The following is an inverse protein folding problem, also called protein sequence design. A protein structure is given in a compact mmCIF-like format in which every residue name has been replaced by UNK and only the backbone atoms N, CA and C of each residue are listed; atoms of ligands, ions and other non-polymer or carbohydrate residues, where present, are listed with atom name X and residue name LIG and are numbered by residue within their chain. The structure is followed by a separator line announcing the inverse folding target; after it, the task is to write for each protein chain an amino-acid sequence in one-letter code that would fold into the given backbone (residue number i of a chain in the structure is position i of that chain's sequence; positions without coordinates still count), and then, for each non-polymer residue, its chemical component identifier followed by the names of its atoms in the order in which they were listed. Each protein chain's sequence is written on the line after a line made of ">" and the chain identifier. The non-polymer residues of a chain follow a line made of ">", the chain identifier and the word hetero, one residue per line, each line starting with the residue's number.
data_IF_918970379609
#
_entry.id   IF_918970379609
#
_cell.length_a   1.000
_cell.length_b   1.000
_cell.length_c   1.000
_cell.angle_alpha   90.00
_cell.angle_beta   90.00
_cell.angle_gamma   90.00
#
_symmetry.space_group_name_H-M   'P 1'
#
loop_
_entity.id
_entity.type
_entity.pdbx_description
1 polymer ?
#
# COMPACT_ATOMS: atom_id res chain seq x y z
N UNK A 1 -4.49 4.65 7.92
CA UNK A 1 -3.88 2.77 7.55
C UNK A 1 -2.82 2.55 6.82
N UNK A 2 -1.64 1.83 6.71
CA UNK A 2 -0.96 0.94 5.82
C UNK A 2 -0.97 -0.81 6.54
N UNK A 3 -0.97 -1.73 5.68
CA UNK A 3 -1.49 -2.99 6.08
C UNK A 3 -0.68 -3.94 5.06
N UNK A 4 0.60 -4.18 4.87
CA UNK A 4 0.35 -5.82 3.59
C UNK A 4 -0.06 -6.89 3.93
N UNK A 5 -0.98 -7.23 3.60
CA UNK A 5 -2.07 -8.62 4.26
C UNK A 5 -1.19 -10.28 3.87
N UNK A 6 -0.64 -10.13 2.90
CA UNK A 6 0.56 -11.37 2.68
C UNK A 6 -0.55 -12.57 2.21
N UNK A 7 -1.13 -11.86 1.05
CA UNK A 7 -1.99 -12.57 0.18
C UNK A 7 -3.20 -13.07 1.27
N UNK A 8 -3.66 -12.48 2.19
CA UNK A 8 -4.40 -13.17 3.18
C UNK A 8 -3.28 -14.33 3.82
N UNK A 9 -2.63 -14.54 3.96
CA UNK A 9 -1.84 -15.39 4.47
C UNK A 9 -1.46 -14.91 6.13
N UNK A 10 -1.93 -15.98 7.37
CA UNK A 10 -1.33 -15.84 8.35
C UNK A 10 0.10 -16.47 9.03
N UNK A 11 0.78 -15.83 10.24
CA UNK A 11 1.68 -16.56 10.71
C UNK A 11 1.58 -17.93 10.69
N UNK A 12 0.62 -18.49 10.95
CA UNK A 12 -0.49 -20.27 10.97
C UNK A 12 -0.12 -21.06 9.35
N UNK A 13 0.22 -19.81 8.54
CA UNK A 13 -0.01 -19.94 7.52
C UNK A 13 -1.28 -20.50 6.93
N UNK A 14 -2.33 -20.04 7.46
CA UNK A 14 -3.69 -20.23 7.23
C UNK A 14 -4.09 -18.94 6.17
N UNK A 15 -4.98 -18.69 5.19
CA UNK A 15 -5.44 -17.76 4.39
C UNK A 15 -6.78 -17.61 5.00
N UNK A 16 -6.82 -16.33 6.22
CA UNK A 16 -7.86 -15.97 6.47
C UNK A 16 -8.33 -14.24 6.36
N UNK A 17 -9.53 -13.87 5.57
CA UNK A 17 -9.57 -12.39 5.35
C UNK A 17 -10.78 -11.79 6.24
N UNK A 18 -11.30 -12.90 7.39
CA UNK A 18 -11.60 -12.60 8.15
C UNK A 18 -10.66 -11.60 9.52
N UNK A 19 -9.73 -12.28 9.95
CA UNK A 19 -8.85 -11.96 11.10
C UNK A 19 -8.25 -10.35 10.53
N UNK A 20 -7.96 -10.70 8.78
CA UNK A 20 -7.85 -8.60 8.52
C UNK A 20 -8.63 -8.01 8.84
N UNK A 21 -10.02 -8.30 8.02
CA UNK A 21 -10.89 -7.12 8.40
C UNK A 21 -11.43 -6.92 9.94
N UNK A 22 -10.97 -8.09 11.10
CA UNK A 22 -11.55 -7.74 12.56
C UNK A 22 -10.52 -7.00 12.92
N UNK A 23 -9.21 -7.19 12.60
CA UNK A 23 -8.15 -5.72 12.50
C UNK A 23 -8.49 -4.89 12.03
N UNK A 24 -8.79 -4.33 10.90
CA UNK A 24 -9.03 -3.30 10.61
C UNK A 24 -10.40 -2.37 10.90
N UNK A 25 -11.70 -3.54 11.53
CA UNK A 25 -12.64 -2.83 12.19
C UNK A 25 -12.35 -2.23 14.04
N UNK A 26 -11.92 -3.39 14.69
CA UNK A 26 -11.04 -2.50 15.80
C UNK A 26 -10.11 -1.74 15.50
N UNK A 27 -9.56 -1.09 14.71
CA UNK A 27 -9.14 0.34 14.32
C UNK A 27 -8.97 1.46 14.14
N UNK A 28 -10.47 0.97 12.71
CA UNK A 28 -11.55 2.23 12.63
C UNK A 28 -10.95 2.80 11.54
N UNK A 29 -9.93 2.52 10.78
CA UNK A 29 -9.54 3.73 9.84
C UNK A 29 -10.39 4.34 8.84
N UNK A 30 -10.06 5.56 8.81
CA UNK A 30 -10.89 5.84 7.71
C UNK A 30 -10.52 5.62 6.15
N UNK A 31 -9.16 5.49 6.32
CA UNK A 31 -8.35 4.71 5.09
C UNK A 31 -7.75 3.80 5.31
N UNK A 32 -7.42 2.58 4.38
CA UNK A 32 -6.68 1.38 4.64
C UNK A 32 -5.62 1.26 2.95
N UNK A 33 -4.85 1.46 3.09
CA UNK A 33 -3.41 1.02 2.09
C UNK A 33 -3.26 -0.29 2.14
N UNK A 34 -3.48 -1.76 0.96
CA UNK A 34 -3.24 -2.65 1.30
C UNK A 34 -2.23 -2.88 0.68
N UNK A 35 -1.05 -3.54 0.89
CA UNK A 35 -0.31 -4.38 -0.08
C UNK A 35 -0.22 -5.96 0.04
N UNK A 36 -0.13 -6.27 -1.40
CA UNK A 36 0.07 -8.13 -1.56
C UNK A 36 -1.54 -8.56 -1.56
N UNK A 37 -1.85 -7.99 -2.43
CA UNK A 37 -3.58 -8.38 -2.68
C UNK A 37 -4.04 -8.98 -4.15
N UNK A 38 -4.16 -9.97 -4.00
CA UNK A 38 -4.93 -11.09 -4.52
C UNK A 38 -6.34 -10.74 -5.46
N UNK A 39 -6.14 -10.55 -6.68
CA UNK A 39 -7.84 -10.30 -6.95
C UNK A 39 -7.86 -11.53 -7.80
N UNK A 40 -8.88 -12.80 -7.59
CA UNK A 40 -9.09 -13.84 -8.26
C UNK A 40 -7.81 -14.85 -8.89
N UNK A 41 -6.85 -15.17 -8.02
CA UNK A 41 -6.00 -15.98 -8.35
C UNK A 41 -5.70 -17.63 -7.99
N UNK A 42 -5.91 -18.13 -8.54
CA UNK A 42 -5.87 -19.57 -7.98
C UNK A 42 -5.43 -20.01 -6.68
N UNK A 43 -3.93 -18.96 -6.43
CA UNK A 43 -3.56 -19.73 -5.66
C UNK A 43 -4.09 -18.95 -4.12
N UNK A 44 -4.50 -18.28 -4.09
CA UNK A 44 -6.08 -17.56 -2.86
C UNK A 44 -7.52 -17.98 -3.23
N UNK A 45 -7.45 -19.27 -3.55
CA UNK A 45 -8.96 -19.79 -3.82
C UNK A 45 -9.61 -18.92 -4.61
N UNK A 46 -9.26 -17.96 -5.44
CA UNK A 46 -10.42 -17.91 -6.83
C UNK A 46 -10.81 -16.20 -6.21
N UNK A 47 -10.78 -15.67 -4.70
CA UNK A 47 -11.33 -14.64 -3.83
C UNK A 47 -10.50 -13.71 -4.51
N UNK A 48 -11.39 -12.38 -4.88
CA UNK A 48 -11.54 -11.15 -4.99
C UNK A 48 -11.49 -10.75 -3.92
N UNK A 49 -9.95 -10.58 -3.25
CA UNK A 49 -9.64 -10.04 -2.07
C UNK A 49 -10.05 -9.22 -1.21
N UNK A 50 -9.98 -8.06 -2.04
CA UNK A 50 -10.37 -6.50 -1.26
C UNK A 50 -11.66 -5.92 -1.80
N UNK A 51 -12.27 -7.05 -2.84
CA UNK A 51 -14.05 -6.86 -2.71
C UNK A 51 -14.38 -7.42 -1.04
N UNK A 52 -13.77 -8.89 -0.78
CA UNK A 52 -14.36 -9.36 0.31
C UNK A 52 -13.70 -8.44 1.39
N UNK A 53 -12.49 -7.95 1.78
CA UNK A 53 -12.46 -6.99 2.69
C UNK A 53 -13.40 -5.86 2.59
N UNK A 54 -13.58 -5.48 1.58
CA UNK A 54 -14.63 -4.51 1.77
C UNK A 54 -16.56 -4.51 1.54
N UNK A 55 -16.63 -6.09 1.82
CA UNK A 55 -17.56 -6.16 2.49
C UNK A 55 -17.88 -6.43 4.08
N UNK A 56 -16.56 -6.69 3.94
CA UNK A 56 -16.43 -7.28 5.84
C UNK A 56 -16.05 -5.81 6.41
N UNK A 57 -15.89 -5.00 5.94
CA UNK A 57 -15.66 -3.72 7.28
C UNK A 57 -16.31 -2.49 6.68
N UNK A 58 -17.34 -2.64 5.10
CA UNK A 58 -18.39 -1.89 5.15
C UNK A 58 -17.32 -0.49 3.90
N UNK A 59 -16.56 -0.56 3.77
CA UNK A 59 -15.45 0.18 3.09
C UNK A 59 -15.09 0.22 1.57
N UNK A 60 -15.07 1.21 0.34
CA UNK A 60 -15.18 1.04 -0.49
C UNK A 60 -13.96 0.88 -1.53
N UNK A 61 -13.78 -0.37 -1.95
CA UNK A 61 -12.51 -0.82 -2.51
C UNK A 61 -11.97 -0.35 -3.53
N UNK A 62 -10.65 -0.03 -3.73
CA UNK A 62 -10.35 0.27 -5.26
C UNK A 62 -9.01 -0.67 -5.59
N UNK A 63 -8.96 -1.19 -6.11
CA UNK A 63 -7.52 -1.79 -6.84
C UNK A 63 -6.83 -1.42 -7.76
N UNK A 64 -5.42 -1.34 -7.53
CA UNK A 64 -4.67 -1.38 -8.43
C UNK A 64 -3.42 -2.35 -8.91
N UNK A 65 -3.92 -2.98 -9.85
CA UNK A 65 -3.33 -4.71 -9.88
C UNK A 65 -1.51 -4.29 -10.69
N UNK A 66 -0.17 -5.41 -10.45
CA UNK A 66 0.75 -5.00 -10.60
C UNK A 66 1.09 -5.91 -11.95
N UNK A 67 0.68 -6.71 -11.81
CA UNK A 67 0.89 -7.91 -12.57
C UNK A 67 0.24 -8.92 -12.57
N UNK A 68 0.29 -10.25 -13.45
CA UNK A 68 -0.84 -11.47 -13.13
C UNK A 68 0.25 -12.21 -12.45
N UNK A 69 -0.89 -13.29 -11.88
CA UNK A 69 -0.06 -14.25 -11.07
C UNK A 69 -1.15 -15.34 -11.22
N UNK A 70 -0.85 -16.68 -10.70
CA UNK A 70 -1.67 -17.35 -10.48
C UNK A 70 -2.89 -17.54 -10.97
N UNK A 71 -3.15 -17.57 -12.45
CA UNK A 71 -4.23 -16.69 -13.39
C UNK A 71 -5.23 -15.89 -12.93
N UNK A 72 -4.74 -15.42 -12.32
CA UNK A 72 -5.64 -13.59 -11.68
C UNK A 72 -4.36 -12.09 -11.76
N UNK A 73 -4.85 -11.60 -11.02
CA UNK A 73 -4.45 -10.38 -10.55
C UNK A 73 -3.50 -10.42 -9.55
N UNK A 74 -2.41 -9.73 -9.30
CA UNK A 74 -1.78 -9.41 -8.02
C UNK A 74 -1.30 -8.04 -8.22
N UNK A 75 -1.67 -7.59 -7.17
CA UNK A 75 -1.09 -5.78 -6.73
C UNK A 75 -1.65 -5.21 -5.32
N UNK A 76 -1.90 -4.00 -5.37
CA UNK A 76 -2.13 -3.37 -4.03
C UNK A 76 -4.28 -2.71 -4.37
N UNK A 77 -4.36 -2.52 -3.23
CA UNK A 77 -5.58 -2.03 -2.80
C UNK A 77 -5.69 -0.66 -1.74
N UNK A 78 -6.99 0.08 -2.05
CA UNK A 78 -7.07 0.99 -0.60
C UNK A 78 -9.27 0.11 -0.90
N UNK A 79 -8.91 0.55 0.63
CA UNK A 79 -10.24 0.75 1.27
C UNK A 79 -10.36 1.86 1.75
N UNK A 80 -11.73 2.67 1.93
CA UNK A 80 -11.98 4.04 1.79
C UNK A 80 -13.25 4.09 2.32
N UNK A 81 -13.53 4.73 3.62
CA UNK A 81 -15.11 5.50 4.18
C UNK A 81 -15.79 6.12 3.15
N UNK A 82 -14.79 7.08 2.67
CA UNK A 82 -15.55 7.86 1.40
C UNK A 82 -15.64 7.43 0.42
N UNK A 83 -15.93 7.48 -0.80
CA UNK A 83 -16.12 6.95 -2.29
C UNK A 83 -15.06 8.16 -2.68
N UNK A 84 -13.84 8.04 -3.23
CA UNK A 84 -12.93 8.94 -3.76
C UNK A 84 -14.03 9.32 -5.03
N UNK A 85 -13.55 10.53 -5.78
CA UNK A 85 -14.10 11.38 -6.68
C UNK A 85 -13.06 10.63 -7.84
N UNK A 86 -12.20 9.98 -7.87
CA UNK A 86 -11.76 9.34 -9.40
C UNK A 86 -10.50 8.42 -8.43
N UNK A 87 -9.92 7.99 -9.46
CA UNK A 87 -8.63 7.10 -9.16
C UNK A 87 -7.60 7.07 -10.49
N UNK A 88 -6.64 7.27 -9.87
CA UNK A 88 -5.51 6.41 -11.20
C UNK A 88 -4.09 5.37 -10.17
N UNK A 89 -3.79 4.65 -11.39
CA UNK A 89 -2.81 4.29 -11.18
C UNK A 89 -1.65 4.14 -12.09
N UNK A 90 0.00 4.13 -11.47
CA UNK A 90 0.66 4.17 -12.73
C UNK A 90 2.02 2.74 -12.66
N UNK A 91 1.99 2.26 -13.09
CA UNK A 91 3.31 1.09 -12.95
C UNK A 91 4.52 1.96 -12.35
N UNK A 92 5.20 1.21 -11.53
CA UNK A 92 6.38 1.30 -11.11
C UNK A 92 7.67 0.12 -11.33
N UNK A 93 8.20 0.29 -11.55
CA UNK A 93 9.49 -0.46 -11.34
C UNK A 93 9.51 -1.44 -10.38
N UNK A 94 10.14 -2.46 -10.84
CA UNK A 94 10.49 -4.12 -9.80
C UNK A 94 11.31 -4.52 -10.37
N UNK A 95 12.85 -5.32 -9.56
CA UNK A 95 13.34 -6.30 -10.37
C UNK A 95 12.62 -7.62 -10.19
N UNK A 96 12.00 -8.07 -9.52
CA UNK A 96 11.61 -9.03 -8.27
C UNK A 96 10.32 -9.13 -9.44
N UNK A 97 9.56 -8.21 -9.38
CA UNK A 97 8.32 -7.95 -10.13
C UNK A 97 8.05 -6.57 -10.90
N UNK A 98 6.73 -6.64 -11.36
CA UNK A 98 6.23 -5.16 -11.64
C UNK A 98 5.44 -4.41 -10.07
N UNK A 99 6.00 -2.69 -10.18
CA UNK A 99 5.22 -2.46 -9.13
C UNK A 99 4.00 -1.06 -9.27
N UNK A 100 3.17 -1.16 -8.46
CA UNK A 100 2.11 -0.10 -8.66
C UNK A 100 1.90 0.62 -7.38
N UNK A 101 1.73 2.59 -8.17
CA UNK A 101 1.68 3.45 -7.27
C UNK A 101 0.08 3.88 -7.41
N UNK A 102 -1.07 3.85 -6.68
CA UNK A 102 -2.71 3.83 -6.35
C UNK A 102 -2.78 5.24 -5.88
N UNK A 103 -3.63 6.38 -6.78
CA UNK A 103 -3.96 7.45 -6.12
C UNK A 103 -5.36 7.70 -5.92
N UNK A 104 -6.49 7.84 -4.76
CA UNK A 104 -7.11 8.27 -4.94
C UNK A 104 -8.18 9.36 -4.63
N UNK A 105 -8.17 10.45 -5.34
CA UNK A 105 -8.82 11.53 -5.71
C UNK A 105 -10.09 12.16 -4.83
N UNK A 106 -9.52 12.65 -3.69
CA UNK A 106 -10.90 13.63 -2.94
C UNK A 106 -11.07 15.30 -3.02
N UNK A 107 -12.46 15.74 -2.71
CA UNK A 107 -12.42 17.23 -2.73
C UNK A 107 -10.89 17.82 -2.87
N UNK A 108 -10.86 17.66 -1.38
CA UNK A 108 -9.50 18.45 -0.73
C UNK A 108 -8.35 17.63 -0.29
N UNK A 109 -8.23 16.61 -1.04
CA UNK A 109 -6.84 15.82 -0.79
C UNK A 109 -6.88 14.75 -1.58
N UNK A 110 -5.65 13.65 -2.19
CA UNK A 110 -5.20 12.81 -2.61
C UNK A 110 -4.65 11.94 -1.82
N UNK A 111 -5.57 10.59 -1.21
CA UNK A 111 -4.87 9.36 -0.44
C UNK A 111 -3.62 8.59 -1.49
N UNK A 112 -2.43 8.17 -1.39
CA UNK A 112 -1.73 7.45 -2.33
C UNK A 112 -1.53 5.55 -1.18
N UNK A 113 -1.57 4.99 -2.49
CA UNK A 113 -0.78 3.67 -1.89
C UNK A 113 0.38 3.12 -2.49
N UNK A 114 1.40 2.13 -2.57
CA UNK A 114 2.01 1.98 -3.03
C UNK A 114 2.87 0.51 -2.21
N UNK A 115 3.45 -0.44 -3.31
CA UNK A 115 4.15 -1.55 -2.33
C UNK A 115 5.76 -1.57 -3.33
N UNK A 116 6.64 -1.10 -2.67
CA UNK A 116 8.47 -1.15 -3.56
C UNK A 116 8.57 -2.10 -3.86
N UNK A 117 9.87 -2.11 -4.68
CA UNK A 117 10.81 -3.16 -4.88
C UNK A 117 11.59 -3.61 -4.00
N UNK A 118 12.02 -5.16 -3.88
CA UNK A 118 13.21 -5.26 -2.69
C UNK A 118 14.41 -4.36 -3.44
N UNK A 119 14.85 -4.35 -4.95
CA UNK A 119 15.82 -3.71 -5.23
C UNK A 119 15.95 -1.83 -4.84
N UNK A 120 16.73 -1.62 -4.47
CA UNK A 120 17.16 -0.82 -3.89
C UNK A 120 17.13 0.51 -5.04
N UNK A 121 17.93 0.22 -6.78
CA UNK A 121 17.49 1.11 -7.50
C UNK A 121 16.34 1.18 -7.79
N UNK A 122 15.16 -0.18 -8.05
CA UNK A 122 14.08 0.32 -8.80
C UNK A 122 13.39 1.39 -7.52
N UNK A 123 13.50 1.01 -6.26
CA UNK A 123 12.76 2.18 -5.10
C UNK A 123 12.96 3.61 -5.26
N UNK A 124 14.43 3.51 -5.72
CA UNK A 124 15.12 4.98 -6.40
C UNK A 124 14.18 5.42 -7.35
N UNK A 125 13.81 4.81 -8.43
CA UNK A 125 13.00 5.18 -9.59
C UNK A 125 12.22 4.98 -9.45
N UNK A 126 10.97 4.43 -8.86
CA UNK A 126 10.00 4.55 -7.93
C UNK A 126 9.87 6.05 -7.34
N UNK A 127 10.51 6.42 -6.59
CA UNK A 127 10.54 7.68 -6.10
C UNK A 127 10.03 9.06 -6.61
N UNK A 128 10.96 8.68 -7.72
CA UNK A 128 11.61 9.61 -9.03
C UNK A 128 10.18 9.77 -9.02
N UNK A 129 9.47 8.74 -9.76
CA UNK A 129 8.34 8.72 -10.34
C UNK A 129 6.87 9.07 -10.22
N UNK A 130 6.74 9.26 -8.62
CA UNK A 130 5.93 9.55 -7.49
C UNK A 130 6.22 10.68 -7.81
N UNK A 131 7.59 11.49 -7.60
CA UNK A 131 7.97 12.70 -7.14
C UNK A 131 7.37 13.42 -8.67
N UNK A 132 7.60 12.97 -9.75
CA UNK A 132 7.17 13.42 -10.96
C UNK A 132 5.55 13.45 -11.94
N UNK A 133 4.92 12.51 -10.87
CA UNK A 133 3.42 12.06 -10.72
C UNK A 133 2.61 12.73 -10.30
N UNK A 134 3.17 13.52 -8.99
CA UNK A 134 2.78 14.63 -7.70
C UNK A 134 2.51 15.85 -8.03
N UNK A 135 4.24 16.19 -8.66
CA UNK A 135 4.25 17.66 -8.95
C UNK A 135 3.26 18.49 -9.15
N UNK A 136 2.24 18.30 -9.81
CA UNK A 136 0.87 18.86 -10.08
C UNK A 136 -0.33 18.83 -9.13
N UNK A 137 -0.05 18.30 -8.13
CA UNK A 137 -1.02 18.41 -6.97
C UNK A 137 -1.26 19.00 -6.57
N UNK A 138 -2.47 19.68 -5.92
CA UNK A 138 -2.66 21.01 -5.36
C UNK A 138 -3.45 20.78 -4.27
N UNK A 139 -3.67 19.85 -4.04
CA UNK A 139 -3.72 19.15 -2.57
C UNK A 139 -2.79 18.67 -1.72
N UNK A 140 -3.16 18.54 0.00
CA UNK A 140 -2.67 17.97 0.81
C UNK A 140 -2.83 16.31 -0.13
N UNK A 141 -1.42 15.80 0.14
CA UNK A 141 -1.14 14.12 -0.62
C UNK A 141 -0.72 13.05 1.01
N UNK A 142 -1.26 12.50 1.00
CA UNK A 142 -1.15 11.29 2.22
C UNK A 142 -0.65 9.95 0.78
N UNK A 143 0.88 9.54 1.59
CA UNK A 143 1.15 8.09 0.54
C UNK A 143 1.56 7.42 2.01
N UNK A 144 0.39 5.90 1.81
CA UNK A 144 1.03 4.67 2.33
C UNK A 144 1.58 3.70 1.75
N UNK A 145 2.01 2.75 2.92
CA UNK A 145 2.84 1.76 1.55
C UNK A 145 3.78 0.57 2.62
N UNK A 146 4.22 -0.21 1.94
CA UNK A 146 5.29 -1.00 2.38
C UNK A 146 6.47 -0.79 0.95
N UNK A 147 7.50 0.16 2.08
CA UNK A 147 8.46 0.30 1.10
C UNK A 147 9.84 -0.40 0.59
N UNK A 148 9.41 -0.95 1.27
CA UNK A 148 10.75 -2.24 1.52
C UNK A 148 12.28 -1.56 1.57
N UNK A 149 11.81 -0.28 2.21
CA UNK A 149 13.16 0.39 3.03
C UNK A 149 13.34 0.81 4.50
N UNK A 150 14.79 0.90 4.87
CA UNK A 150 14.74 0.68 6.44
C UNK A 150 15.29 2.81 6.47
N UNK A 151 15.16 3.00 7.76
CA UNK A 151 15.30 4.31 7.82
C UNK A 151 16.62 5.06 7.33
N UNK A 152 17.46 4.15 7.08
CA UNK A 152 19.23 4.97 6.83
C UNK A 152 19.06 4.58 5.74
N UNK A 153 18.45 3.55 5.18
CA UNK A 153 18.44 4.02 3.17
C UNK A 153 19.08 4.95 2.57
N UNK A 154 19.49 4.72 1.72
CA UNK A 154 19.77 6.17 0.24
C UNK A 154 17.83 6.49 -0.25
N UNK A 155 17.28 5.89 -0.16
CA UNK A 155 15.95 5.19 -0.64
C UNK A 155 15.42 6.71 0.12
N UNK A 156 15.36 6.47 1.58
CA UNK A 156 14.62 6.74 2.26
C UNK A 156 14.68 8.06 2.67
N UNK A 157 16.27 8.26 2.48
CA UNK A 157 16.57 10.04 2.13
C UNK A 157 16.16 10.44 1.64
N UNK A 158 15.90 10.05 0.36
CA UNK A 158 15.44 10.91 -1.43
C UNK A 158 14.13 10.89 -0.51
N UNK A 159 13.24 10.10 -0.31
CA UNK A 159 12.04 9.87 0.22
C UNK A 159 11.90 11.40 1.07
N UNK A 160 12.60 11.52 1.93
CA UNK A 160 12.34 12.75 2.75
C UNK A 160 12.76 14.46 2.36
N UNK A 161 13.65 14.00 0.84
CA UNK A 161 13.23 15.14 0.45
C UNK A 161 12.34 16.07 -0.06
N UNK A 162 11.25 15.54 0.15
CA UNK A 162 10.09 15.90 -0.93
C UNK A 162 8.94 15.79 0.31
N UNK A 163 9.05 14.42 1.18
CA UNK A 163 7.65 14.21 1.70
C UNK A 163 8.37 14.24 3.09
N UNK A 164 7.27 14.67 3.97
CA UNK A 164 7.77 14.88 5.50
C UNK A 164 7.30 13.30 5.70
N UNK A 165 8.11 12.75 6.60
CA UNK A 165 7.44 11.61 7.74
C UNK A 165 6.33 11.60 8.70
N UNK A 166 4.84 10.87 8.44
CA UNK A 166 3.61 11.23 9.47
C UNK A 166 3.63 9.93 10.51
N UNK A 167 4.14 8.67 9.65
CA UNK A 167 4.35 7.74 11.06
C UNK A 167 5.27 7.38 11.84
N UNK A 168 5.05 7.19 13.01
CA UNK A 168 5.83 7.41 14.58
C UNK A 168 7.14 6.80 13.83
N UNK A 169 8.40 7.27 14.17
CA UNK A 169 9.42 6.80 13.93
C UNK A 169 10.03 5.83 15.13
N UNK A 170 9.43 5.59 15.80
CA UNK A 170 10.26 4.52 16.87
C UNK A 170 9.81 2.95 16.88
N UNK A 171 8.67 2.96 15.68
CA UNK A 171 7.76 1.65 15.62
C UNK A 171 8.09 0.71 14.29
N UNK A 172 8.69 -0.19 14.77
CA UNK A 172 8.78 -1.31 14.15
C UNK A 172 7.74 -1.80 13.01
N UNK A 173 7.91 -2.11 12.05
CA UNK A 173 6.66 -3.26 11.25
C UNK A 173 6.95 -4.58 10.46
N UNK A 174 8.25 -4.95 10.68
CA UNK A 174 8.39 -5.99 10.21
C UNK A 174 9.68 -7.07 11.16
N UNK A 175 9.17 -8.02 11.09
CA UNK A 175 8.18 -9.49 11.01
C UNK A 175 6.81 -8.78 12.52
N UNK A 176 6.00 -9.55 12.07
CA UNK A 176 4.26 -9.16 12.57
C UNK A 176 4.51 -10.18 14.11
N UNK A 177 4.81 -11.01 14.23
CA UNK A 177 4.96 -11.46 15.37
C UNK A 177 6.55 -10.61 16.15
N UNK A 178 7.05 -10.72 16.05
CA UNK A 178 8.53 -9.94 16.67
C UNK A 178 9.00 -8.97 15.76
N UNK A 179 8.64 -7.67 15.64
CA UNK A 179 8.97 -6.13 14.67
C UNK A 179 10.62 -6.35 15.04
N UNK A 180 10.92 -5.58 13.93
CA UNK A 180 12.72 -5.19 14.58
C UNK A 180 13.31 -5.05 13.16
N UNK A 181 12.30 -4.70 11.72
CA UNK A 181 12.60 -3.96 11.09
C UNK A 181 11.21 -2.92 10.73
N UNK A 182 11.72 -1.58 10.34
CA UNK A 182 10.82 -0.80 9.63
C UNK A 182 10.51 -1.05 8.14
N UNK A 183 9.44 -1.52 7.44
CA UNK A 183 9.51 -0.84 6.20
C UNK A 183 8.36 -0.24 5.85
N UNK A 184 7.03 -0.14 6.62
CA UNK A 184 5.78 0.72 6.26
C UNK A 184 6.04 1.94 6.71
N UNK A 185 4.95 2.91 6.15
CA UNK A 185 5.56 4.17 6.39
C UNK A 185 4.30 4.92 6.26
N UNK A 186 4.03 6.20 6.25
CA UNK A 186 3.14 7.00 6.27
C UNK A 186 3.81 8.35 6.10
N UNK A 187 3.66 8.75 4.86
CA UNK A 187 4.55 9.73 3.99
C UNK A 187 3.16 11.36 3.71
N UNK A 188 3.56 12.55 4.00
CA UNK A 188 2.71 13.41 3.67
C UNK A 188 3.52 14.47 2.64
N UNK A 189 2.99 15.61 1.80
CA UNK A 189 3.86 16.60 1.35
C UNK A 189 3.96 17.54 3.06
N UNK A 190 5.21 18.38 2.25
CA UNK A 190 6.21 19.19 3.18
C UNK A 190 5.04 20.90 3.51
N UNK A 191 4.58 20.79 2.84
CA UNK A 191 3.32 22.01 3.16
C UNK A 191 2.89 22.46 4.57
#
# INVERSE_FOLDING_TARGET
>A
MSYNIRIGIGMDQQTNLKRIAEVINKIQPDYVGLQEVDSVCERSGWINQYAELARLTGMYPIFAPATERSKGLYGIAALSRKKPRSYQYIPLPGKEEPRTFLCLEYPNYTLCNTHFSLDPDSRLASIRLINETMKSENKPILITGDFNMEPDSKEFKAMKQTWRLLSDPTLETYPSDHPRLRLDYIFGDLA
#
